data_IF_162628770903
#
_entry.id   IF_162628770903
#
_cell.length_a   1.000
_cell.length_b   1.000
_cell.length_c   1.000
_cell.angle_alpha   90.00
_cell.angle_beta   90.00
_cell.angle_gamma   90.00
#
_symmetry.space_group_name_H-M   'P 1'
#
loop_
_entity.id
_entity.type
_entity.pdbx_description
1 polymer ?
#
# COMPACT_ATOMS: atom_id res chain seq x y z
N UNK A 1 -7.28 1.61 -10.79
CA UNK A 1 -8.61 1.68 -10.41
C UNK A 1 -9.79 2.39 -11.26
N UNK A 2 -9.33 4.14 -11.80
CA UNK A 2 -10.05 4.52 -12.71
C UNK A 2 -9.69 3.85 -14.12
N UNK A 3 -8.69 3.22 -14.25
CA UNK A 3 -8.00 2.74 -15.25
C UNK A 3 -9.36 1.63 -16.23
N UNK A 4 -9.21 0.60 -15.06
CA UNK A 4 -10.49 0.03 -15.12
C UNK A 4 -12.05 0.05 -15.39
N UNK A 5 -12.23 0.90 -14.66
CA UNK A 5 -13.81 1.21 -14.99
C UNK A 5 -13.69 1.99 -16.25
N UNK A 6 -12.52 2.73 -16.66
CA UNK A 6 -12.71 3.49 -18.02
C UNK A 6 -12.39 2.79 -19.25
N UNK A 7 -12.10 1.21 -19.38
CA UNK A 7 -11.60 -0.05 -19.86
C UNK A 7 -12.84 -0.36 -20.33
N UNK A 8 -13.70 -0.45 -19.32
CA UNK A 8 -15.24 -0.98 -19.22
C UNK A 8 -16.29 -0.47 -20.01
N UNK A 9 -16.25 1.19 -19.72
CA UNK A 9 -16.83 2.05 -20.50
C UNK A 9 -16.41 1.79 -21.85
N UNK A 10 -15.29 1.50 -22.67
CA UNK A 10 -15.07 1.93 -24.02
C UNK A 10 -15.66 0.25 -24.88
N UNK A 11 -16.93 -0.08 -24.84
CA UNK A 11 -17.17 -0.86 -25.61
C UNK A 11 -16.91 -1.13 -27.12
N UNK A 12 -16.60 0.04 -28.19
CA UNK A 12 -16.14 -0.38 -28.95
C UNK A 12 -15.18 -0.99 -29.38
N UNK A 13 -14.08 -0.95 -28.59
CA UNK A 13 -12.67 -1.34 -28.83
C UNK A 13 -12.19 -2.93 -27.98
N UNK A 14 -12.96 -3.56 -28.58
CA UNK A 14 -12.45 -5.14 -28.31
C UNK A 14 -11.08 -5.67 -28.63
N UNK A 15 -11.02 -5.20 -29.60
CA UNK A 15 -9.51 -5.96 -30.39
C UNK A 15 -8.34 -5.14 -29.38
N UNK A 16 -8.28 -4.07 -29.15
CA UNK A 16 -7.59 -3.36 -28.63
C UNK A 16 -7.35 -3.41 -27.11
N UNK A 17 -8.63 -3.71 -26.71
CA UNK A 17 -8.66 -3.81 -25.41
C UNK A 17 -8.20 -5.67 -24.88
N UNK A 18 -8.19 -6.51 -25.73
CA UNK A 18 -7.67 -7.78 -25.61
C UNK A 18 -6.18 -8.10 -25.81
N UNK A 19 -5.07 -6.62 -26.39
CA UNK A 19 -4.17 -6.89 -26.02
C UNK A 19 -3.72 -5.84 -25.02
N UNK A 20 -4.00 -5.11 -24.91
CA UNK A 20 -4.12 -4.32 -23.37
C UNK A 20 -3.94 -5.45 -22.27
N UNK A 21 -5.79 -6.11 -22.15
CA UNK A 21 -5.51 -7.06 -21.05
C UNK A 21 -4.58 -8.01 -21.15
N UNK A 22 -3.94 -8.54 -22.60
CA UNK A 22 -2.76 -9.80 -22.35
C UNK A 22 -1.58 -9.01 -21.69
N UNK A 23 -1.55 -7.69 -22.37
CA UNK A 23 -0.03 -7.02 -21.38
C UNK A 23 -0.10 -6.62 -19.97
N UNK A 24 -1.53 -6.44 -19.53
CA UNK A 24 -1.70 -6.62 -17.76
C UNK A 24 -1.64 -7.45 -17.29
N UNK A 25 -2.17 -8.77 -17.79
CA UNK A 25 -1.59 -9.92 -17.71
C UNK A 25 -0.56 -10.44 -17.13
N UNK A 26 0.46 -10.21 -18.43
CA UNK A 26 2.08 -10.62 -18.73
C UNK A 26 2.80 -9.87 -17.48
N UNK A 27 2.21 -8.35 -16.96
CA UNK A 27 3.18 -7.66 -16.35
C UNK A 27 2.60 -7.68 -14.77
N UNK A 28 1.07 -8.31 -14.55
CA UNK A 28 0.64 -8.43 -13.70
C UNK A 28 1.42 -9.20 -12.90
N UNK A 29 1.54 -10.69 -13.86
CA UNK A 29 2.37 -12.00 -13.46
C UNK A 29 3.96 -11.76 -12.24
N UNK A 30 4.68 -10.59 -13.52
CA UNK A 30 5.79 -10.03 -13.21
C UNK A 30 6.04 -9.66 -12.34
N UNK A 31 5.07 -8.53 -12.16
CA UNK A 31 4.50 -7.53 -10.73
C UNK A 31 4.10 -8.39 -9.64
N UNK A 32 4.11 -8.97 -9.69
CA UNK A 32 3.32 -10.17 -8.46
C UNK A 32 4.63 -10.86 -8.14
N UNK A 33 4.89 -11.61 -9.14
CA UNK A 33 6.14 -12.36 -8.29
C UNK A 33 7.51 -10.79 -7.63
N UNK A 34 7.07 -10.23 -8.40
CA UNK A 34 8.42 -8.87 -7.73
C UNK A 34 8.02 -8.39 -6.42
N UNK A 35 6.84 -8.64 -6.29
CA UNK A 35 6.24 -7.52 -5.38
C UNK A 35 6.16 -8.39 -3.76
N UNK A 36 5.70 -10.00 -4.00
CA UNK A 36 6.29 -10.96 -3.09
C UNK A 36 7.51 -10.67 -2.76
N UNK A 37 8.68 -10.70 -2.64
CA UNK A 37 10.00 -10.25 -2.36
C UNK A 37 10.05 -9.04 -1.71
N UNK A 38 9.61 -8.16 -2.19
CA UNK A 38 9.15 -6.91 -1.43
C UNK A 38 8.68 -7.08 -0.42
N UNK A 39 7.42 -7.38 -0.14
CA UNK A 39 6.62 -7.72 1.06
C UNK A 39 7.86 -8.29 2.27
N UNK A 40 8.03 -9.99 1.42
CA UNK A 40 8.87 -10.26 2.59
C UNK A 40 9.97 -9.61 3.12
N UNK A 41 10.64 -8.65 2.35
CA UNK A 41 11.80 -7.76 2.62
C UNK A 41 11.28 -6.81 3.33
N UNK A 42 10.19 -6.06 3.38
CA UNK A 42 9.54 -4.78 4.23
C UNK A 42 8.89 -5.57 5.42
N UNK A 43 8.20 -7.13 5.62
CA UNK A 43 7.84 -7.56 6.72
C UNK A 43 8.95 -7.80 7.76
N UNK A 44 10.58 -8.53 6.83
CA UNK A 44 11.52 -8.80 7.61
C UNK A 44 11.69 -7.54 8.79
N UNK A 45 11.54 -6.80 9.37
CA UNK A 45 11.57 -5.90 10.45
C UNK A 45 9.88 -5.65 11.22
N UNK A 46 11.00 -5.85 12.92
CA UNK A 46 9.97 -5.24 13.92
C UNK A 46 9.01 -4.12 13.81
N UNK A 47 10.00 -3.27 13.47
CA UNK A 47 9.40 -1.74 13.67
C UNK A 47 8.14 -1.35 12.44
N UNK A 48 8.54 -1.83 11.38
CA UNK A 48 7.64 -1.93 9.82
C UNK A 48 6.49 -2.71 10.17
N UNK A 49 6.63 -3.83 10.85
CA UNK A 49 5.31 -4.87 11.27
C UNK A 49 4.45 -3.90 11.91
N UNK A 50 5.49 -3.63 12.92
CA UNK A 50 4.42 -2.29 14.06
C UNK A 50 3.90 -1.02 13.56
N UNK A 51 4.68 -0.34 12.56
CA UNK A 51 3.85 0.15 12.18
C UNK A 51 2.63 -0.08 11.43
N UNK A 52 2.94 -0.74 10.75
CA UNK A 52 1.47 -1.64 10.13
C UNK A 52 0.22 -2.15 11.10
N UNK A 53 1.10 -2.74 12.31
CA UNK A 53 -0.36 -2.55 12.93
C UNK A 53 -0.66 -1.45 14.02
N UNK A 54 -0.31 -0.48 13.96
CA UNK A 54 -0.89 1.17 13.84
C UNK A 54 -1.77 1.51 13.33
N UNK A 55 -1.45 1.23 11.56
CA UNK A 55 -2.03 2.28 10.75
C UNK A 55 -3.25 0.55 10.60
N UNK A 56 -3.51 -0.14 11.27
CA UNK A 56 -4.83 -1.40 11.24
C UNK A 56 -6.10 -0.68 11.95
N UNK A 57 -5.44 -0.02 13.27
CA UNK A 57 -6.51 0.65 13.67
C UNK A 57 -5.91 2.23 14.12
N UNK A 58 -5.96 2.83 12.67
CA UNK A 58 -5.80 4.76 13.39
C UNK A 58 -5.71 5.29 14.48
N UNK A 59 -7.58 5.19 14.82
CA UNK A 59 -8.13 5.99 15.38
C UNK A 59 -7.34 5.29 16.67
N UNK A 60 -7.24 4.10 17.32
CA UNK A 60 -6.76 4.51 18.83
C UNK A 60 -5.35 4.53 18.98
N UNK A 61 -4.33 4.03 17.83
CA UNK A 61 -3.27 4.31 17.76
C UNK A 61 -2.58 5.90 18.05
N UNK A 62 -3.76 7.04 16.62
CA UNK A 62 -3.28 8.14 16.86
C UNK A 62 -4.10 9.08 16.78
N UNK A 63 -4.96 9.11 18.35
CA UNK A 63 -5.93 10.16 18.88
C UNK A 63 -5.53 11.37 18.23
N UNK A 64 -4.55 11.83 18.58
CA UNK A 64 -4.43 13.27 18.40
C UNK A 64 -4.52 13.89 17.04
N UNK A 65 -4.66 13.18 16.32
CA UNK A 65 -4.32 13.34 14.65
C UNK A 65 -5.92 14.40 14.58
N UNK A 66 -5.29 15.35 14.06
CA UNK A 66 -6.10 16.33 13.20
C UNK A 66 -7.32 15.89 11.98
N UNK A 67 -6.76 15.32 11.42
CA UNK A 67 -7.19 14.46 10.30
C UNK A 67 -8.26 13.54 9.95
N UNK A 68 -9.10 12.99 9.26
CA UNK A 68 -9.71 11.78 9.85
C UNK A 68 -8.67 10.52 8.83
N UNK A 69 -8.22 9.88 9.76
CA UNK A 69 -7.02 9.26 9.47
C UNK A 69 -8.08 7.84 9.13
N UNK A 70 -9.20 7.87 9.29
CA UNK A 70 -9.56 6.44 8.11
C UNK A 70 -10.11 7.05 7.24
N UNK A 71 -10.14 7.85 6.76
CA UNK A 71 -10.71 8.88 4.98
C UNK A 71 -9.11 9.23 5.04
N UNK A 72 -8.47 10.17 5.26
CA UNK A 72 -6.90 10.33 4.67
C UNK A 72 -5.95 9.67 4.75
N UNK A 73 -5.83 8.82 6.01
CA UNK A 73 -4.78 8.19 6.62
C UNK A 73 -4.42 8.95 7.97
N UNK A 74 -2.67 8.71 7.58
CA UNK A 74 -1.57 9.03 9.07
C UNK A 74 -1.00 9.98 8.48
N UNK A 75 -0.77 11.04 9.22
CA UNK A 75 0.43 12.11 8.79
C UNK A 75 1.79 10.97 8.98
N UNK A 76 3.05 11.18 8.18
CA UNK A 76 4.35 10.94 8.47
C UNK A 76 4.97 11.45 9.79
N UNK A 77 5.12 12.43 10.47
CA UNK A 77 4.85 13.21 11.51
C UNK A 77 4.31 12.35 13.20
N UNK A 78 3.27 11.79 12.37
CA UNK A 78 2.88 11.05 13.96
C UNK A 78 2.93 10.11 13.89
N UNK A 79 3.31 9.30 12.78
CA UNK A 79 3.94 7.66 12.47
C UNK A 79 5.22 7.80 13.37
N UNK A 80 6.49 9.11 12.96
CA UNK A 80 7.47 9.17 13.47
C UNK A 80 7.48 9.45 15.05
N UNK A 81 6.23 10.81 15.41
CA UNK A 81 6.68 10.57 17.01
C UNK A 81 6.32 9.33 17.87
N UNK A 82 5.60 8.72 17.38
CA UNK A 82 4.91 7.31 17.64
C UNK A 82 5.89 6.12 17.77
N UNK A 83 7.16 6.41 16.83
CA UNK A 83 7.95 5.61 16.64
C UNK A 83 9.16 5.37 17.44
N UNK A 84 9.41 7.01 18.01
CA UNK A 84 10.22 7.47 18.59
C UNK A 84 11.72 7.09 17.71
N UNK A 85 11.95 7.61 16.40
CA UNK A 85 13.11 7.17 15.58
C UNK A 85 13.01 8.19 14.68
N UNK A 86 14.59 8.87 14.24
CA UNK A 86 14.85 9.92 13.36
C UNK A 86 13.57 9.94 12.20
N UNK A 87 13.30 10.63 11.54
CA UNK A 87 12.44 11.24 10.53
C UNK A 87 13.54 10.50 9.23
N UNK A 88 14.62 10.38 8.65
CA UNK A 88 15.21 9.68 7.35
C UNK A 88 14.32 8.26 7.28
N UNK A 89 14.94 7.60 9.13
CA UNK A 89 14.36 6.45 9.23
C UNK A 89 13.03 5.85 8.88
N UNK A 90 12.14 6.64 9.41
CA UNK A 90 10.67 6.42 9.39
C UNK A 90 10.19 6.52 7.97
N UNK A 91 10.52 7.48 7.20
CA UNK A 91 10.43 7.36 5.71
C UNK A 91 10.90 6.71 5.13
N UNK A 92 12.30 6.25 5.45
CA UNK A 92 12.81 5.28 4.49
C UNK A 92 11.67 3.64 4.91
N UNK A 93 11.65 3.26 6.11
CA UNK A 93 10.49 2.14 6.37
C UNK A 93 9.31 2.01 5.80
N UNK A 94 8.40 3.52 5.38
CA UNK A 94 7.46 3.71 5.09
C UNK A 94 7.72 3.65 3.33
N UNK A 95 8.35 4.36 3.01
CA UNK A 95 8.60 3.76 1.59
C UNK A 95 9.19 2.38 0.99
N UNK A 96 9.46 1.65 2.05
CA UNK A 96 9.82 0.07 1.67
C UNK A 96 8.40 -0.29 1.83
N UNK A 97 7.78 0.16 2.90
CA UNK A 97 6.65 -0.38 2.68
C UNK A 97 5.17 -0.44 1.93
N UNK A 98 5.44 0.97 1.04
CA UNK A 98 4.45 1.35 -0.11
C UNK A 98 5.03 0.91 -1.45
N UNK A 99 6.45 0.48 -1.49
CA UNK A 99 7.22 0.36 -2.81
C UNK A 99 6.87 -1.78 -2.88
N UNK A 100 6.23 -2.14 -1.48
CA UNK A 100 5.74 -3.82 -1.61
C UNK A 100 4.23 -3.37 -1.84
N UNK A 101 3.67 -2.53 -1.36
CA UNK A 101 2.52 -1.96 -2.20
C UNK A 101 1.39 -2.43 -0.50
N UNK A 102 2.24 -2.54 0.66
CA UNK A 102 1.40 -2.54 2.02
C UNK A 102 0.87 -1.75 2.22
N UNK A 103 1.39 -0.40 2.28
CA UNK A 103 0.69 1.02 2.20
C UNK A 103 0.33 1.56 1.04
N UNK A 104 -0.54 2.68 1.06
CA UNK A 104 -1.05 3.75 0.22
C UNK A 104 -0.72 5.38 0.96
N UNK A 105 -0.31 5.64 -0.18
CA UNK A 105 -0.04 7.24 0.27
C UNK A 105 -1.02 7.98 -0.89
N UNK A 106 -1.17 9.33 0.02
CA UNK A 106 -2.11 10.86 -0.72
C UNK A 106 -1.15 11.54 -0.08
N UNK A 107 -0.82 12.73 -1.10
CA UNK A 107 -0.09 13.82 -0.61
C UNK A 107 -1.58 14.68 -0.80
N UNK A 108 -1.58 15.86 0.19
CA UNK A 108 -2.28 16.80 0.27
C UNK A 108 -1.30 18.52 0.80
N UNK A 109 -1.09 19.32 -0.12
CA UNK A 109 0.02 20.38 0.22
C UNK A 109 1.26 19.50 0.63
N UNK A 110 1.80 19.95 1.50
CA UNK A 110 2.95 19.43 2.07
C UNK A 110 3.36 18.33 3.30
N UNK A 111 1.97 17.36 3.01
CA UNK A 111 2.06 16.93 3.88
C UNK A 111 1.66 15.54 3.50
N UNK A 112 1.79 14.23 3.78
CA UNK A 112 1.77 12.99 2.95
C UNK A 112 1.37 12.32 3.90
N UNK A 113 0.20 11.26 3.50
CA UNK A 113 -0.84 10.36 4.78
C UNK A 113 -0.90 9.48 3.56
N UNK A 114 -0.33 7.98 4.71
CA UNK A 114 0.17 6.96 4.87
C UNK A 114 -1.28 6.17 5.66
N UNK A 115 -2.19 5.07 4.51
CA UNK A 115 -2.92 4.42 4.85
C UNK A 115 -2.25 3.14 4.82
N UNK A 116 -3.02 1.19 5.21
CA UNK A 116 -2.52 0.19 5.03
C UNK A 116 -3.55 0.08 3.89
N UNK A 117 -3.06 -1.26 3.54
CA UNK A 117 -3.48 -1.43 1.87
C UNK A 117 -4.35 -2.89 2.07
N UNK A 118 -5.80 -2.94 2.60
CA UNK A 118 -5.95 -4.10 3.14
C UNK A 118 -6.46 -5.20 1.64
N UNK A 119 -6.38 -4.41 0.70
CA UNK A 119 -6.77 -5.43 -0.54
C UNK A 119 -5.60 -6.22 -0.67
N UNK A 120 -4.24 -5.38 -0.95
CA UNK A 120 -3.13 -5.79 -0.99
C UNK A 120 -2.28 -7.13 0.01
N UNK A 121 -2.95 -6.60 1.36
CA UNK A 121 -2.73 -7.37 2.59
C UNK A 121 -3.36 -9.19 2.47
N UNK A 122 -4.84 -8.75 1.70
CA UNK A 122 -5.29 -9.69 2.11
C UNK A 122 -5.00 -10.61 0.92
N UNK A 123 -4.77 -10.49 -0.18
CA UNK A 123 -4.46 -10.90 -1.16
C UNK A 123 -3.00 -11.77 -1.28
N UNK A 124 -1.83 -11.13 -0.76
CA UNK A 124 -1.16 -11.85 0.01
C UNK A 124 -1.30 -12.64 1.16
N UNK A 125 -1.60 -12.46 2.08
CA UNK A 125 -1.96 -13.40 3.60
C UNK A 125 -2.98 -14.81 2.52
N UNK A 126 -3.71 -14.18 1.65
CA UNK A 126 -4.28 -15.69 0.86
C UNK A 126 -3.11 -16.30 0.15
N UNK A 127 -2.74 -15.84 -0.81
CA UNK A 127 -1.43 -16.56 -1.54
C UNK A 127 -0.22 -17.17 -0.92
N UNK A 128 0.06 -16.62 0.39
CA UNK A 128 0.94 -17.29 1.43
C UNK A 128 0.30 -18.68 1.74
N UNK A 129 -1.09 -18.66 2.34
CA UNK A 129 -1.69 -19.35 2.87
C UNK A 129 -1.84 -20.56 1.92
N UNK A 130 -2.25 -20.45 0.69
CA UNK A 130 -1.95 -21.34 -0.42
C UNK A 130 -0.85 -22.05 -0.83
N UNK A 131 0.22 -21.16 -0.52
CA UNK A 131 1.09 -22.05 -1.61
C UNK A 131 2.24 -23.09 0.01
N UNK A 132 2.05 -22.60 0.98
CA UNK A 132 2.92 -22.99 2.08
C UNK A 132 1.69 -24.22 2.38
#
# INVERSE_FOLDING_TARGET
MCSVKNIQLKRGKKLFFSKRVLTYRINSIYNNTMNEKLIFKALANDTRRQILAWLKDPKQHFPSAQSDVIRDGVCCGLIQQKAGLAQSTVCHYLGLLEQAGLVTTTRSGQWTFYKRNEVEIARFIAKLAASL
#
